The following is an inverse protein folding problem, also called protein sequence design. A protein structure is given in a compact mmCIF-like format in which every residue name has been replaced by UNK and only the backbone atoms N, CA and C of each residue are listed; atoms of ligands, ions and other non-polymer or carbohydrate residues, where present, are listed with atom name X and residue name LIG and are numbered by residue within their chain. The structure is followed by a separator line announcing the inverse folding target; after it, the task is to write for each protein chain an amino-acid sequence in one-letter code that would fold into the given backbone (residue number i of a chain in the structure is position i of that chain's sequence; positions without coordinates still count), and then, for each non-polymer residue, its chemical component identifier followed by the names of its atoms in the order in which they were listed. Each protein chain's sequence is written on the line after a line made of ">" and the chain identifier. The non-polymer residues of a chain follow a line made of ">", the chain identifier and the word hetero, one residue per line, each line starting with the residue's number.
data_IF_632633662949
#
_entry.id   IF_632633662949
#
_cell.length_a   1.000
_cell.length_b   1.000
_cell.length_c   1.000
_cell.angle_alpha   90.00
_cell.angle_beta   90.00
_cell.angle_gamma   90.00
#
_symmetry.space_group_name_H-M   'P 1'
#
loop_
_entity.id
_entity.type
_entity.pdbx_description
1 polymer ?
#
# COMPACT_ATOMS: atom_id res chain seq x y z
N UNK A 1 -34.93 -130.05 50.91
CA UNK A 1 -35.23 -129.28 49.64
C UNK A 1 -35.13 -128.14 48.69
N UNK A 2 -35.28 -127.21 49.96
CA UNK A 2 -35.09 -125.76 49.53
C UNK A 2 -32.96 -125.75 49.49
N UNK A 3 -32.07 -126.33 49.84
CA UNK A 3 -30.80 -126.13 49.82
C UNK A 3 -30.27 -126.33 48.16
N UNK A 4 -30.67 -127.03 47.51
CA UNK A 4 -30.35 -127.14 45.97
C UNK A 4 -30.83 -126.02 45.14
N UNK A 5 -31.93 -125.56 45.30
CA UNK A 5 -31.93 -124.55 44.39
C UNK A 5 -31.46 -123.30 44.47
N UNK A 6 -30.74 -123.12 46.23
CA UNK A 6 -30.28 -122.10 46.31
C UNK A 6 -29.03 -121.72 45.75
N UNK A 7 -27.94 -123.39 45.45
CA UNK A 7 -26.84 -123.32 44.95
C UNK A 7 -26.94 -123.43 43.14
N UNK A 8 -27.97 -123.73 42.84
CA UNK A 8 -28.20 -123.90 41.02
C UNK A 8 -28.48 -122.45 40.97
N UNK A 9 -29.00 -121.54 41.30
CA UNK A 9 -29.44 -119.45 41.22
C UNK A 9 -28.09 -119.17 41.89
N UNK A 10 -27.30 -119.32 42.66
CA UNK A 10 -26.30 -119.03 42.84
C UNK A 10 -24.98 -118.85 41.90
N UNK A 11 -25.09 -120.39 41.34
CA UNK A 11 -24.27 -121.04 40.32
C UNK A 11 -25.08 -119.87 38.88
N UNK A 12 -25.98 -120.04 38.68
CA UNK A 12 -26.13 -118.98 37.15
C UNK A 12 -26.08 -117.71 37.26
N UNK A 13 -26.25 -116.69 38.67
CA UNK A 13 -25.83 -115.66 38.75
C UNK A 13 -24.60 -115.31 38.79
N UNK A 14 -23.44 -115.94 38.52
CA UNK A 14 -22.15 -116.07 38.83
C UNK A 14 -21.81 -115.85 37.29
N UNK A 15 -22.28 -116.65 36.66
CA UNK A 15 -22.08 -116.94 35.15
C UNK A 15 -22.21 -115.63 33.70
N UNK A 16 -23.21 -115.12 33.81
CA UNK A 16 -23.97 -114.09 33.53
C UNK A 16 -22.95 -112.70 33.12
N UNK A 17 -21.50 -112.29 33.80
CA UNK A 17 -21.07 -111.28 34.15
C UNK A 17 -19.91 -110.88 32.79
N UNK A 18 -19.88 -112.28 31.99
CA UNK A 18 -18.77 -112.00 30.59
C UNK A 18 -19.11 -111.14 29.81
N UNK A 19 -18.77 -110.16 29.15
CA UNK A 19 -19.17 -109.93 28.15
C UNK A 19 -17.73 -110.48 26.76
N UNK A 20 -18.49 -110.95 25.41
CA UNK A 20 -17.45 -111.26 24.79
C UNK A 20 -16.25 -110.11 24.15
N UNK A 21 -15.41 -110.48 24.24
CA UNK A 21 -13.50 -109.30 24.04
C UNK A 21 -14.35 -109.01 23.03
N UNK A 22 -14.57 -109.33 22.01
CA UNK A 22 -15.00 -108.90 20.51
C UNK A 22 -15.92 -107.27 20.76
N UNK A 23 -17.21 -107.94 21.19
CA UNK A 23 -17.87 -106.85 21.72
C UNK A 23 -17.73 -105.83 22.22
N UNK A 24 -16.84 -106.53 23.09
CA UNK A 24 -16.23 -104.94 24.13
C UNK A 24 -15.00 -104.34 23.65
N UNK A 25 -14.08 -104.85 22.61
CA UNK A 25 -13.39 -104.20 21.83
C UNK A 25 -13.81 -103.31 21.03
N UNK A 26 -15.15 -103.71 20.37
CA UNK A 26 -15.54 -102.82 19.33
C UNK A 26 -16.30 -101.57 19.99
N UNK A 27 -17.01 -101.69 21.31
CA UNK A 27 -17.56 -100.75 22.09
C UNK A 27 -16.29 -99.70 22.57
N UNK A 28 -15.29 -100.35 22.55
CA UNK A 28 -13.90 -99.26 22.89
C UNK A 28 -13.02 -98.89 21.93
N UNK A 29 -13.17 -99.36 20.70
CA UNK A 29 -12.66 -99.12 19.83
C UNK A 29 -13.65 -97.52 19.21
N UNK A 30 -14.66 -97.44 19.80
CA UNK A 30 -15.75 -96.98 18.81
C UNK A 30 -16.01 -95.89 19.86
N UNK A 31 -16.15 -95.91 20.59
CA UNK A 31 -15.54 -94.90 22.00
C UNK A 31 -14.20 -93.79 21.42
N UNK A 32 -12.80 -94.75 21.50
CA UNK A 32 -11.15 -94.34 21.72
C UNK A 32 -11.56 -93.33 20.06
N UNK A 33 -12.23 -93.84 19.15
CA UNK A 33 -12.83 -92.88 17.85
C UNK A 33 -13.71 -91.73 17.77
N UNK A 34 -14.59 -91.71 18.88
CA UNK A 34 -15.45 -90.90 19.15
C UNK A 34 -14.93 -90.09 19.90
N UNK A 35 -14.13 -90.25 21.13
CA UNK A 35 -13.01 -89.16 21.73
C UNK A 35 -11.81 -88.94 21.02
N UNK A 36 -11.52 -89.12 20.17
CA UNK A 36 -10.10 -88.54 19.36
C UNK A 36 -10.96 -87.89 18.43
N UNK A 37 -12.44 -87.96 17.94
CA UNK A 37 -13.08 -87.13 17.41
C UNK A 37 -13.23 -86.09 17.65
N UNK A 38 -13.80 -85.68 19.22
CA UNK A 38 -14.39 -84.91 19.81
C UNK A 38 -13.03 -84.01 20.47
N UNK A 39 -11.93 -84.63 20.62
CA UNK A 39 -10.62 -84.33 20.62
C UNK A 39 -10.19 -83.13 19.45
N UNK A 40 -10.07 -83.43 18.34
CA UNK A 40 -9.84 -82.67 17.13
C UNK A 40 -10.73 -81.77 17.03
N UNK A 41 -12.76 -81.65 17.65
CA UNK A 41 -13.05 -80.42 17.24
C UNK A 41 -13.14 -79.67 18.60
N UNK A 42 -12.50 -80.18 19.27
CA UNK A 42 -11.84 -79.09 20.81
C UNK A 42 -10.64 -78.25 20.35
N UNK A 43 -9.87 -79.27 19.80
CA UNK A 43 -8.40 -78.42 19.25
C UNK A 43 -8.98 -77.63 17.89
N UNK A 44 -9.44 -78.22 17.25
CA UNK A 44 -10.12 -77.05 16.02
C UNK A 44 -10.95 -76.03 16.79
N UNK A 45 -11.98 -75.74 17.14
CA UNK A 45 -12.30 -74.71 18.12
C UNK A 45 -10.97 -73.96 18.83
N UNK A 46 -9.98 -74.08 19.44
CA UNK A 46 -9.28 -73.54 20.32
C UNK A 46 -8.72 -73.01 19.22
N UNK A 47 -8.21 -73.33 18.58
CA UNK A 47 -7.46 -72.94 17.20
C UNK A 47 -7.81 -71.89 16.47
N UNK A 48 -9.69 -71.87 16.32
CA UNK A 48 -10.22 -70.47 15.69
C UNK A 48 -10.42 -69.74 16.90
N UNK A 49 -10.26 -69.62 17.85
CA UNK A 49 -10.90 -68.93 19.10
C UNK A 49 -9.39 -67.98 19.39
N UNK A 50 -8.00 -68.74 19.17
CA UNK A 50 -6.44 -68.68 18.99
C UNK A 50 -6.87 -67.19 17.81
N UNK A 51 -7.64 -67.76 16.92
CA UNK A 51 -6.89 -66.84 15.43
C UNK A 51 -8.16 -65.68 15.58
N UNK A 52 -9.18 -65.55 16.11
CA UNK A 52 -10.30 -65.03 16.01
C UNK A 52 -9.70 -63.38 17.65
N UNK A 53 -9.77 -64.48 18.67
CA UNK A 53 -8.28 -63.08 19.44
C UNK A 53 -7.51 -62.58 18.64
N UNK A 54 -6.61 -63.19 18.43
CA UNK A 54 -5.26 -62.34 17.53
C UNK A 54 -6.64 -61.33 16.48
N UNK A 55 -7.01 -61.41 15.96
CA UNK A 55 -8.04 -60.60 14.65
C UNK A 55 -8.48 -59.56 15.79
N UNK A 56 -9.00 -59.69 17.10
CA UNK A 56 -9.81 -59.06 17.56
C UNK A 56 -8.66 -57.61 17.88
N UNK A 57 -7.44 -58.43 18.80
CA UNK A 57 -6.57 -57.65 19.41
C UNK A 57 -5.79 -56.65 18.49
N UNK A 58 -5.98 -57.08 17.03
CA UNK A 58 -5.43 -56.32 15.66
C UNK A 58 -6.02 -55.20 15.27
N UNK A 59 -7.70 -55.61 15.29
CA UNK A 59 -8.63 -54.61 14.99
C UNK A 59 -8.60 -53.94 16.02
N UNK A 60 -8.52 -54.15 16.80
CA UNK A 60 -8.47 -52.67 18.81
C UNK A 60 -7.49 -52.14 18.51
N UNK A 61 -6.00 -52.75 17.95
CA UNK A 61 -4.72 -51.84 17.86
C UNK A 61 -5.21 -50.81 16.43
N UNK A 62 -5.71 -51.48 15.21
CA UNK A 62 -5.81 -50.44 14.29
C UNK A 62 -6.71 -49.17 14.54
N UNK A 63 -8.11 -49.81 15.13
CA UNK A 63 -9.04 -48.98 15.79
C UNK A 63 -8.52 -47.66 16.60
N UNK A 64 -7.49 -47.86 17.45
CA UNK A 64 -6.92 -46.94 18.64
C UNK A 64 -6.08 -46.32 17.54
N UNK A 65 -5.02 -47.00 16.74
CA UNK A 65 -4.35 -45.62 15.75
C UNK A 65 -5.81 -44.94 14.94
N UNK A 66 -6.18 -45.60 14.08
CA UNK A 66 -7.36 -44.76 13.65
C UNK A 66 -7.77 -43.66 14.39
N UNK A 67 -8.42 -43.94 15.57
CA UNK A 67 -8.61 -42.76 16.72
C UNK A 67 -8.18 -42.03 17.02
N UNK A 68 -6.56 -42.35 16.92
CA UNK A 68 -5.21 -41.25 16.63
C UNK A 68 -5.59 -39.99 16.14
N UNK A 69 -5.43 -40.62 14.43
CA UNK A 69 -5.30 -40.07 13.14
C UNK A 69 -6.36 -39.20 13.06
N UNK A 70 -7.52 -39.71 13.42
CA UNK A 70 -8.97 -38.66 13.36
C UNK A 70 -8.86 -37.37 14.36
N UNK A 71 -8.30 -37.63 15.76
CA UNK A 71 -8.16 -36.61 16.62
C UNK A 71 -6.63 -35.85 16.24
N UNK A 72 -6.12 -36.41 15.58
CA UNK A 72 -4.87 -34.90 14.75
C UNK A 72 -5.21 -34.65 13.77
N UNK A 73 -6.43 -34.99 12.98
CA UNK A 73 -6.52 -34.21 11.46
C UNK A 73 -7.87 -33.57 11.90
N UNK A 74 -8.44 -33.79 12.65
CA UNK A 74 -9.31 -32.59 13.77
C UNK A 74 -8.84 -31.23 14.15
N UNK A 75 -7.89 -31.72 14.90
CA UNK A 75 -6.83 -30.86 15.37
C UNK A 75 -6.14 -29.81 14.53
N UNK A 76 -5.57 -30.17 13.46
CA UNK A 76 -4.58 -29.65 12.27
C UNK A 76 -6.03 -28.86 11.21
N UNK A 77 -7.36 -29.10 11.26
CA UNK A 77 -8.42 -28.76 10.70
C UNK A 77 -8.58 -27.91 11.61
N UNK A 78 -8.93 -27.32 12.95
CA UNK A 78 -8.90 -26.31 13.63
C UNK A 78 -8.19 -25.55 13.69
N UNK A 79 -6.97 -25.58 13.46
CA UNK A 79 -5.63 -24.83 13.66
C UNK A 79 -6.25 -23.86 12.56
N UNK A 80 -6.06 -24.66 11.04
CA UNK A 80 -6.22 -24.16 9.54
C UNK A 80 -7.64 -23.34 9.57
N UNK A 81 -8.45 -23.61 10.01
CA UNK A 81 -9.60 -22.85 10.22
C UNK A 81 -9.25 -21.67 10.96
N UNK A 82 -8.77 -21.97 11.61
CA UNK A 82 -8.54 -19.90 13.08
C UNK A 82 -7.45 -19.69 11.76
N UNK A 83 -6.85 -20.05 11.13
CA UNK A 83 -5.86 -19.63 10.51
C UNK A 83 -6.34 -18.66 9.07
N UNK A 84 -7.52 -19.26 8.76
CA UNK A 84 -8.22 -18.92 7.60
C UNK A 84 -9.14 -17.75 8.06
N UNK A 85 -9.50 -17.62 8.91
CA UNK A 85 -10.60 -16.75 9.96
C UNK A 85 -9.89 -15.27 9.89
N UNK A 86 -8.49 -15.52 10.50
CA UNK A 86 -7.62 -14.43 10.75
C UNK A 86 -7.21 -14.02 9.41
N UNK A 87 -6.28 -14.73 8.71
CA UNK A 87 -6.25 -14.13 6.86
C UNK A 87 -7.61 -13.38 6.26
N UNK A 88 -8.75 -14.04 6.45
CA UNK A 88 -9.63 -13.25 5.75
C UNK A 88 -10.22 -11.65 6.54
N UNK A 89 -9.92 -12.08 8.41
CA UNK A 89 -10.19 -10.99 8.67
C UNK A 89 -8.92 -9.50 8.22
N UNK A 90 -8.03 -10.10 8.30
CA UNK A 90 -6.61 -9.33 7.79
C UNK A 90 -6.87 -8.54 6.61
N UNK A 91 -7.26 -9.59 5.33
CA UNK A 91 -7.73 -9.07 4.22
C UNK A 91 -8.96 -7.80 4.15
N UNK A 92 -9.94 -8.30 4.68
CA UNK A 92 -11.21 -7.03 5.08
C UNK A 92 -10.46 -5.82 5.62
N UNK A 93 -9.22 -6.01 6.82
CA UNK A 93 -9.02 -4.70 7.06
C UNK A 93 -8.35 -4.06 6.09
N UNK A 94 -7.26 -4.93 4.87
CA UNK A 94 -6.10 -4.15 3.97
C UNK A 94 -7.47 -4.07 2.82
N UNK A 95 -8.45 -4.59 2.06
CA UNK A 95 -9.19 -3.65 1.26
C UNK A 95 -9.95 -2.72 1.80
N UNK A 96 -10.05 -2.59 3.03
CA UNK A 96 -10.70 -1.48 3.44
C UNK A 96 -9.82 -0.11 3.76
N UNK A 97 -8.49 -0.31 3.81
CA UNK A 97 -7.32 0.51 3.97
C UNK A 97 -7.14 1.39 2.80
N UNK A 98 -7.00 -0.16 1.69
CA UNK A 98 -6.74 0.52 0.28
C UNK A 98 -8.15 1.04 -0.28
N UNK A 99 -9.12 0.57 0.17
CA UNK A 99 -10.30 1.97 -0.70
C UNK A 99 -10.02 3.26 -0.02
N UNK A 100 -9.94 3.43 1.19
CA UNK A 100 -9.64 4.93 1.67
C UNK A 100 -8.57 5.54 0.99
N UNK A 101 -7.42 4.66 0.95
CA UNK A 101 -6.38 5.60 0.38
C UNK A 101 -6.89 5.55 -1.43
N UNK A 102 -7.37 4.69 -1.83
CA UNK A 102 -7.75 4.76 -3.35
C UNK A 102 -9.10 6.45 -3.60
N UNK A 103 -9.68 6.72 -2.69
CA UNK A 103 -10.92 7.69 -2.26
C UNK A 103 -9.93 8.71 -2.27
N UNK A 104 -8.53 8.65 -1.09
CA UNK A 104 -7.81 10.09 -0.97
C UNK A 104 -6.86 10.81 -2.44
N UNK A 105 -6.17 8.97 -3.00
CA UNK A 105 -5.50 9.51 -4.25
C UNK A 105 -6.74 10.70 -5.57
N UNK A 106 -7.74 9.59 -5.64
CA UNK A 106 -8.74 10.76 -6.34
C UNK A 106 -9.28 11.94 -6.17
N UNK A 107 -9.14 12.14 -4.72
CA UNK A 107 -9.52 13.55 -4.20
C UNK A 107 -8.17 14.34 -4.40
N UNK A 108 -6.80 13.96 -4.19
CA UNK A 108 -5.75 14.82 -4.79
C UNK A 108 -5.74 14.87 -6.42
N UNK A 109 -5.66 13.96 -7.06
CA UNK A 109 -5.80 13.54 -8.35
C UNK A 109 -6.72 15.39 -9.02
N UNK A 110 -8.21 15.11 -8.21
CA UNK A 110 -9.17 16.23 -9.04
C UNK A 110 -8.55 17.79 -8.48
N UNK A 111 -7.99 17.55 -7.32
CA UNK A 111 -7.57 19.11 -7.03
C UNK A 111 -6.12 19.51 -7.47
N UNK A 112 -4.99 18.66 -8.27
CA UNK A 112 -4.38 18.81 -9.06
C UNK A 112 -4.86 19.02 -10.47
N UNK A 113 -5.60 18.38 -10.61
CA UNK A 113 -6.58 18.50 -12.29
C UNK A 113 -6.93 20.26 -11.91
N UNK A 114 -8.09 20.65 -10.62
CA UNK A 114 -8.52 22.15 -10.17
C UNK A 114 -7.17 23.21 -10.64
N UNK A 115 -6.51 22.79 -9.95
CA UNK A 115 -5.10 24.03 -9.63
C UNK A 115 -4.48 23.79 -11.60
N UNK A 116 -4.34 22.89 -12.12
CA UNK A 116 -3.86 23.16 -13.32
C UNK A 116 -4.74 23.77 -14.15
N UNK A 117 -6.35 23.69 -14.03
CA UNK A 117 -7.06 24.33 -14.64
C UNK A 117 -7.21 25.80 -14.62
N UNK A 118 -7.01 26.31 -13.25
CA UNK A 118 -6.53 27.94 -12.81
C UNK A 118 -5.39 27.99 -12.90
N UNK A 119 -4.33 27.68 -13.31
CA UNK A 119 -2.71 28.00 -13.74
C UNK A 119 -3.32 28.35 -15.17
N UNK A 120 -3.46 27.47 -15.99
CA UNK A 120 -4.11 27.93 -17.21
C UNK A 120 -4.89 29.30 -17.95
N UNK A 121 -5.76 29.12 -16.84
CA UNK A 121 -6.55 30.28 -17.09
C UNK A 121 -5.96 31.47 -16.76
N UNK A 122 -5.41 31.44 -15.35
CA UNK A 122 -3.82 32.75 -15.60
C UNK A 122 -3.29 32.74 -16.31
N UNK A 123 -2.49 31.90 -16.99
CA UNK A 123 -1.36 32.03 -18.01
C UNK A 123 -2.48 32.86 -18.90
N UNK A 124 -3.68 32.18 -19.74
CA UNK A 124 -4.41 33.46 -20.86
C UNK A 124 -4.76 34.20 -20.37
N UNK A 125 -5.01 34.69 -19.05
CA UNK A 125 -5.32 36.05 -18.59
C UNK A 125 -4.49 36.90 -18.69
N UNK A 126 -3.03 36.76 -18.61
CA UNK A 126 -1.76 37.24 -18.13
C UNK A 126 -1.06 37.52 -19.82
N UNK A 127 -1.48 36.61 -20.34
CA UNK A 127 -0.42 37.00 -22.02
C UNK A 127 -2.04 37.89 -22.68
N UNK A 128 -3.05 37.61 -22.33
CA UNK A 128 -4.05 38.82 -23.17
C UNK A 128 -4.53 40.15 -22.18
N UNK A 129 -3.74 40.25 -20.97
CA UNK A 129 -3.30 41.47 -20.84
C UNK A 129 -1.94 42.30 -21.45
N UNK A 130 -0.97 41.37 -21.83
CA UNK A 130 0.13 41.99 -21.98
C UNK A 130 0.33 41.87 -23.58
N UNK A 131 -0.38 41.66 -24.00
CA UNK A 131 -0.38 41.39 -25.82
C UNK A 131 -0.08 42.91 -26.14
N UNK A 132 0.12 44.04 -25.40
CA UNK A 132 0.81 45.18 -26.36
C UNK A 132 2.22 45.18 -26.32
N UNK A 133 2.62 43.95 -25.89
CA UNK A 133 4.52 44.91 -25.34
C UNK A 133 5.36 43.03 -26.49
N UNK A 134 5.88 44.12 -26.75
CA UNK A 134 6.59 42.42 -27.96
C UNK A 134 7.58 41.61 -26.77
N UNK A 135 7.93 40.55 -27.63
CA UNK A 135 8.90 39.68 -27.17
C UNK A 135 9.84 39.50 -26.65
N UNK A 136 10.49 40.74 -26.90
CA UNK A 136 11.63 41.34 -26.35
C UNK A 136 12.32 42.26 -25.01
N UNK A 137 10.33 42.48 -24.93
CA UNK A 137 10.96 43.09 -23.94
C UNK A 137 9.83 42.38 -22.55
N UNK A 138 9.12 41.27 -23.13
CA UNK A 138 8.23 40.70 -22.04
C UNK A 138 7.99 39.29 -22.69
N UNK A 139 8.29 38.20 -21.43
CA UNK A 139 7.76 36.82 -21.86
C UNK A 139 6.73 36.28 -21.36
N UNK A 140 6.07 35.51 -21.63
CA UNK A 140 4.84 34.68 -20.42
C UNK A 140 4.95 33.42 -20.68
N UNK A 141 5.39 32.81 -19.78
CA UNK A 141 5.42 31.08 -20.04
C UNK A 141 5.32 30.23 -18.38
N UNK A 142 4.99 29.22 -18.68
CA UNK A 142 4.35 28.31 -17.24
C UNK A 142 5.50 27.39 -17.44
N UNK A 143 5.62 26.99 -16.48
CA UNK A 143 6.87 26.22 -15.51
C UNK A 143 6.21 25.65 -14.11
N UNK A 144 6.11 24.26 -13.68
CA UNK A 144 6.30 23.64 -12.85
C UNK A 144 4.73 24.60 -11.85
N UNK A 145 3.75 24.17 -12.70
CA UNK A 145 2.58 25.00 -12.01
C UNK A 145 2.64 26.06 -12.02
N UNK A 146 3.20 26.90 -11.81
CA UNK A 146 3.65 28.28 -11.94
C UNK A 146 3.86 29.33 -13.57
N UNK A 147 3.09 30.82 -13.10
CA UNK A 147 2.85 31.11 -14.40
C UNK A 147 4.32 32.38 -14.12
N UNK A 148 4.81 32.51 -14.95
CA UNK A 148 6.42 33.35 -15.03
C UNK A 148 6.18 34.38 -16.02
N UNK A 149 6.33 35.75 -15.60
CA UNK A 149 6.53 36.71 -16.83
C UNK A 149 7.61 37.57 -16.56
N UNK A 150 8.85 37.43 -17.58
CA UNK A 150 9.69 37.84 -17.25
C UNK A 150 9.66 39.59 -18.19
N UNK A 151 10.42 40.47 -17.41
CA UNK A 151 10.14 41.57 -17.92
C UNK A 151 11.71 42.24 -18.22
N UNK A 152 12.11 42.29 -19.16
CA UNK A 152 13.62 43.16 -19.62
C UNK A 152 13.61 44.49 -18.78
N UNK A 153 14.62 44.24 -18.28
CA UNK A 153 15.65 45.58 -17.53
C UNK A 153 15.27 46.83 -18.43
N UNK A 154 15.12 46.74 -19.48
CA UNK A 154 15.42 48.15 -20.57
C UNK A 154 13.40 48.64 -20.66
N UNK A 155 12.63 47.33 -20.67
CA UNK A 155 11.57 48.08 -20.33
C UNK A 155 11.01 48.83 -19.18
N UNK A 156 11.41 47.86 -17.71
CA UNK A 156 11.47 47.83 -15.96
C UNK A 156 11.99 49.48 -16.09
N UNK A 157 13.08 49.64 -15.97
CA UNK A 157 14.13 50.34 -14.93
C UNK A 157 15.19 51.08 -16.51
N UNK A 158 15.23 52.65 -15.75
CA UNK A 158 16.55 53.74 -16.60
C UNK A 158 17.68 52.87 -16.29
N UNK A 159 18.28 52.84 -17.12
CA UNK A 159 19.59 52.46 -17.44
C UNK A 159 20.56 52.43 -16.18
N UNK A 160 21.25 51.19 -15.79
CA UNK A 160 21.94 51.39 -14.05
C UNK A 160 21.31 52.04 -12.76
N UNK A 161 19.87 52.04 -13.06
CA UNK A 161 19.20 52.57 -11.93
C UNK A 161 17.79 51.58 -11.51
N UNK A 162 17.95 51.88 -10.50
CA UNK A 162 16.32 50.98 -9.37
C UNK A 162 14.88 51.79 -9.94
N UNK A 163 15.04 52.68 -10.57
CA UNK A 163 13.53 54.01 -10.22
C UNK A 163 13.07 53.26 -11.88
N UNK A 164 11.79 53.25 -11.70
CA UNK A 164 10.68 52.16 -12.87
C UNK A 164 10.23 53.67 -13.93
N UNK A 165 10.90 53.24 -15.42
CA UNK A 165 10.50 53.78 -16.64
C UNK A 165 8.77 53.65 -16.34
N UNK A 166 8.12 54.97 -17.37
CA UNK A 166 6.67 55.37 -17.64
C UNK A 166 6.11 54.24 -18.52
N UNK A 167 6.54 53.29 -19.02
CA UNK A 167 6.51 52.41 -20.29
C UNK A 167 6.45 51.04 -19.39
N UNK A 168 7.13 50.73 -18.23
CA UNK A 168 7.08 49.32 -17.49
C UNK A 168 6.30 50.02 -16.47
N UNK A 169 5.72 50.91 -16.24
CA UNK A 169 4.82 51.39 -14.94
C UNK A 169 3.38 50.63 -15.75
N UNK A 170 2.89 51.49 -17.00
CA UNK A 170 2.21 50.50 -17.89
C UNK A 170 1.93 49.27 -17.85
N UNK A 171 3.24 48.62 -18.28
CA UNK A 171 2.85 46.89 -18.14
C UNK A 171 2.29 46.26 -16.62
N UNK A 172 3.00 46.84 -15.37
CA UNK A 172 3.10 46.23 -14.32
C UNK A 172 1.61 47.13 -13.76
N UNK A 173 0.93 47.95 -14.95
CA UNK A 173 -0.38 48.46 -14.46
C UNK A 173 -1.59 47.36 -14.78
N UNK A 174 -1.15 47.05 -16.18
CA UNK A 174 -2.08 45.74 -16.84
C UNK A 174 -1.45 44.03 -15.84
N UNK A 175 -1.00 44.02 -15.46
CA UNK A 175 -0.24 43.12 -14.90
C UNK A 175 -1.00 42.61 -13.36
N UNK A 176 -1.59 44.26 -12.69
CA UNK A 176 -1.96 44.47 -11.52
C UNK A 176 -3.45 43.92 -11.51
N UNK A 177 -3.96 44.62 -12.66
CA UNK A 177 -5.64 44.29 -12.79
C UNK A 177 -5.33 42.61 -12.92
N UNK A 178 -4.97 41.74 -13.39
CA UNK A 178 -4.92 40.44 -13.28
C UNK A 178 -4.75 39.96 -12.12
N UNK A 179 -3.42 40.53 -11.44
CA UNK A 179 -3.38 40.08 -9.62
C UNK A 179 -4.13 40.38 -8.96
N UNK A 180 -4.95 41.06 -9.00
CA UNK A 180 -6.03 41.81 -8.45
C UNK A 180 -7.71 41.19 -8.27
N UNK A 181 -7.49 40.24 -9.54
CA UNK A 181 -8.74 39.49 -9.95
C UNK A 181 -8.39 38.08 -9.00
N UNK A 182 -7.03 37.66 -8.74
CA UNK A 182 -6.55 36.68 -8.09
C UNK A 182 -6.35 36.02 -6.96
N UNK A 183 -7.05 36.20 -5.99
CA UNK A 183 -6.53 36.38 -4.84
C UNK A 183 -6.30 34.66 -4.07
N UNK A 184 -5.98 33.57 -4.71
CA UNK A 184 -5.60 32.41 -4.13
C UNK A 184 -4.59 31.58 -5.34
N UNK A 185 -3.27 33.22 -4.99
CA UNK A 185 -2.08 33.04 -5.79
C UNK A 185 -0.84 33.46 -4.43
N UNK A 186 0.01 33.24 -4.69
CA UNK A 186 1.05 34.22 -4.06
C UNK A 186 2.47 34.69 -5.42
N UNK A 187 2.48 36.07 -4.90
CA UNK A 187 3.03 36.91 -5.94
C UNK A 187 4.98 36.78 -5.67
N UNK A 188 5.77 36.37 -6.49
CA UNK A 188 7.23 36.36 -6.05
C UNK A 188 7.74 37.88 -7.42
N UNK A 189 8.47 38.71 -7.01
CA UNK A 189 9.18 39.51 -7.98
C UNK A 189 10.53 38.99 -7.62
N UNK A 190 11.44 38.26 -8.29
CA UNK A 190 12.90 38.29 -8.32
C UNK A 190 13.52 39.04 -9.69
N UNK A 191 14.08 39.54 -8.99
CA UNK A 191 15.62 40.38 -9.67
C UNK A 191 16.74 39.58 -10.24
N UNK A 192 17.00 40.11 -11.38
CA UNK A 192 17.94 39.34 -11.99
C UNK A 192 19.08 40.36 -12.74
N UNK A 193 20.81 40.24 -12.55
CA UNK A 193 21.34 41.01 -13.58
C UNK A 193 21.82 39.70 -14.25
N UNK A 194 23.12 40.67 -15.34
CA UNK A 194 24.36 39.97 -16.24
C UNK A 194 25.04 39.71 -15.40
N UNK A 195 26.24 39.55 -15.90
CA UNK A 195 27.53 39.21 -15.27
C UNK A 195 28.59 40.55 -15.22
N UNK A 196 27.93 41.45 -15.47
CA UNK A 196 28.75 42.86 -15.40
C UNK A 196 28.72 43.51 -14.19
N UNK A 197 30.05 43.98 -13.53
CA UNK A 197 30.20 44.05 -11.76
C UNK A 197 29.48 45.32 -11.82
N UNK A 198 28.62 45.76 -10.71
CA UNK A 198 28.03 46.71 -10.71
C UNK A 198 28.84 47.65 -8.79
N UNK A 199 29.15 48.52 -8.99
CA UNK A 199 29.67 48.98 -7.71
C UNK A 199 29.50 50.66 -7.78
N UNK A 200 28.28 51.00 -7.19
CA UNK A 200 28.28 52.46 -7.05
C UNK A 200 27.61 52.80 -5.78
N UNK A 201 27.67 54.11 -5.16
CA UNK A 201 26.96 54.50 -3.53
C UNK A 201 25.57 53.86 -3.43
N UNK A 202 24.92 53.45 -4.46
CA UNK A 202 23.29 53.42 -3.68
C UNK A 202 23.43 51.41 -3.87
N UNK A 203 24.40 50.80 -4.85
CA UNK A 203 24.47 49.19 -4.99
C UNK A 203 25.84 48.78 -4.82
N UNK A 204 26.00 48.45 -3.64
CA UNK A 204 27.21 47.52 -3.88
C UNK A 204 28.09 46.41 -4.73
N UNK A 205 27.05 45.56 -4.78
CA UNK A 205 27.12 44.72 -6.54
C UNK A 205 25.72 43.91 -6.66
N UNK A 206 25.92 43.43 -7.50
CA UNK A 206 24.80 42.42 -8.46
C UNK A 206 23.41 42.32 -7.68
N UNK A 207 24.10 41.57 -6.13
CA UNK A 207 22.76 41.25 -5.49
C UNK A 207 22.24 42.49 -5.08
N UNK A 208 22.41 43.80 -4.75
CA UNK A 208 21.82 45.17 -3.91
C UNK A 208 20.87 45.64 -5.20
N UNK A 209 21.55 45.91 -5.95
CA UNK A 209 20.76 45.82 -7.27
C UNK A 209 19.70 44.82 -7.78
N UNK A 210 19.65 43.79 -7.75
CA UNK A 210 18.69 42.65 -7.88
C UNK A 210 17.36 42.67 -7.26
N UNK A 211 17.87 43.04 -5.46
CA UNK A 211 16.96 42.92 -4.65
C UNK A 211 16.12 44.09 -4.65
N UNK A 212 16.62 45.12 -4.70
CA UNK A 212 16.47 46.81 -4.86
C UNK A 212 15.34 47.38 -6.11
N UNK A 213 15.54 46.68 -7.42
CA UNK A 213 14.89 46.62 -8.38
C UNK A 213 13.69 45.42 -7.78
N UNK A 214 13.57 44.74 -7.27
CA UNK A 214 12.23 43.58 -7.43
C UNK A 214 11.62 44.95 -6.02
N UNK A 215 12.01 45.11 -4.91
CA UNK A 215 11.41 45.90 -4.09
C UNK A 215 10.56 47.29 -4.91
N UNK A 216 11.36 48.01 -5.68
CA UNK A 216 10.63 49.02 -6.28
C UNK A 216 9.16 48.46 -7.00
N UNK A 217 9.43 47.56 -8.04
CA UNK A 217 8.90 46.71 -8.15
C UNK A 217 7.31 46.41 -7.84
N UNK A 218 7.60 45.75 -6.24
CA UNK A 218 6.50 45.57 -5.48
C UNK A 218 5.88 46.77 -4.77
N UNK A 219 7.20 47.82 -4.89
CA UNK A 219 6.26 49.38 -4.25
C UNK A 219 5.45 50.02 -5.33
N UNK A 220 5.58 50.00 -6.30
CA UNK A 220 4.80 49.70 -7.03
C UNK A 220 3.47 49.42 -7.73
N UNK A 221 3.63 48.33 -7.24
CA UNK A 221 2.36 47.54 -7.41
C UNK A 221 1.61 47.31 -6.25
N UNK A 222 1.76 47.44 -4.80
CA UNK A 222 1.38 47.94 -4.05
C UNK A 222 0.18 49.49 -3.59
N UNK A 223 1.90 50.16 -4.03
CA UNK A 223 0.95 51.93 -3.61
C UNK A 223 0.00 52.65 -5.08
N UNK A 224 0.40 52.05 -5.92
CA UNK A 224 -0.05 52.80 -7.29
C UNK A 224 -1.21 52.17 -7.60
N UNK A 225 -1.26 50.39 -7.41
CA UNK A 225 -2.18 49.47 -8.08
C UNK A 225 -2.80 48.63 -7.34
N UNK A 226 -2.26 48.50 -5.64
CA UNK A 226 -3.72 48.28 -4.60
C UNK A 226 -3.02 46.79 -4.70
N UNK A 227 -2.31 46.41 -5.03
CA UNK A 227 -2.05 44.78 -5.11
C UNK A 227 -1.39 44.61 -3.40
N UNK A 228 -2.31 43.50 -3.08
CA UNK A 228 -2.60 43.12 -1.88
C UNK A 228 -0.66 42.56 -1.11
N UNK A 229 -0.76 43.52 0.00
CA UNK A 229 0.73 43.17 0.41
C UNK A 229 1.19 41.98 0.69
N UNK A 230 -0.04 40.81 1.52
CA UNK A 230 0.52 39.72 1.55
C UNK A 230 0.23 38.43 0.80
N UNK A 231 0.32 38.91 -0.42
CA UNK A 231 0.11 38.14 -1.77
C UNK A 231 1.62 38.44 -2.63
N UNK A 232 2.29 39.19 -1.48
CA UNK A 232 3.66 39.58 -3.15
C UNK A 232 4.86 39.58 -1.88
N UNK A 233 5.45 39.16 -2.61
CA UNK A 233 7.44 38.94 -1.98
C UNK A 233 8.28 39.28 -2.93
N UNK A 234 9.18 40.47 -3.07
CA UNK A 234 10.45 40.56 -3.84
C UNK A 234 11.20 39.82 -3.32
N UNK A 235 12.24 39.49 -4.18
CA UNK A 235 13.68 38.84 -4.22
C UNK A 235 14.74 39.11 -4.77
N UNK A 236 16.27 38.64 -4.78
CA UNK A 236 16.76 38.83 -5.71
C UNK A 236 17.64 37.69 -6.06
N UNK A 237 18.12 37.64 -7.35
CA UNK A 237 19.34 36.51 -7.72
C UNK A 237 20.54 36.81 -7.91
N UNK A 238 20.96 38.38 -8.38
CA UNK A 238 22.05 38.89 -8.88
C UNK A 238 22.59 38.00 -10.30
N UNK A 239 23.30 37.97 -10.85
CA UNK A 239 24.04 37.26 -11.84
C UNK A 239 24.32 35.41 -12.07
N UNK A 240 23.48 34.86 -10.70
CA UNK A 240 23.74 33.52 -10.37
C UNK A 240 22.62 32.56 -10.83
N UNK A 241 21.51 33.48 -11.73
CA UNK A 241 20.61 32.50 -12.52
C UNK A 241 20.28 32.69 -14.16
N UNK A 242 21.26 32.88 -14.25
CA UNK A 242 21.16 33.08 -15.99
C UNK A 242 20.42 32.55 -16.90
N UNK A 243 19.60 33.19 -18.03
CA UNK A 243 18.96 32.24 -18.88
C UNK A 243 19.09 32.31 -20.09
N UNK A 244 20.72 32.91 -20.38
CA UNK A 244 21.03 33.04 -21.64
C UNK A 244 22.62 33.25 -21.58
N UNK A 245 23.45 33.27 -22.28
CA UNK A 245 24.88 33.31 -22.49
C UNK A 245 25.49 34.91 -21.85
N UNK A 246 26.21 35.01 -20.91
CA UNK A 246 26.73 35.63 -20.19
C UNK A 246 28.35 36.85 -21.58
N UNK A 247 28.29 35.83 -22.13
CA UNK A 247 29.32 36.60 -23.50
C UNK A 247 28.70 37.59 -24.46
N UNK A 248 27.59 37.18 -24.94
CA UNK A 248 27.08 37.97 -25.70
C UNK A 248 26.32 38.70 -25.91
N UNK A 249 25.98 39.93 -26.08
CA UNK A 249 25.31 41.18 -25.86
C UNK A 249 23.63 40.97 -25.58
N UNK A 250 22.82 40.23 -26.39
CA UNK A 250 21.70 39.93 -26.69
C UNK A 250 21.17 38.81 -25.51
N UNK A 251 22.21 37.76 -24.70
CA UNK A 251 22.11 36.98 -23.82
C UNK A 251 22.37 37.61 -21.93
N UNK A 252 23.26 38.55 -22.25
CA UNK A 252 23.20 39.65 -21.06
C UNK A 252 22.10 40.15 -21.31
N UNK A 253 21.59 40.69 -22.03
CA UNK A 253 20.03 41.58 -22.02
C UNK A 253 18.99 40.79 -21.78
N UNK A 254 19.23 39.71 -22.21
CA UNK A 254 17.82 38.70 -21.42
C UNK A 254 18.26 38.09 -20.01
N UNK A 255 19.69 38.27 -19.54
CA UNK A 255 19.61 37.62 -18.15
C UNK A 255 19.59 38.74 -17.24
N UNK A 256 19.24 40.24 -17.76
CA UNK A 256 18.79 41.44 -17.05
C UNK A 256 17.03 41.50 -17.28
N UNK A 257 17.13 40.89 -16.21
CA UNK A 257 15.53 41.09 -16.39
C UNK A 257 14.76 40.56 -15.01
N UNK A 258 13.71 41.01 -14.74
CA UNK A 258 12.74 40.90 -13.21
C UNK A 258 12.03 39.61 -13.42
N UNK A 259 11.66 38.69 -13.19
CA UNK A 259 10.65 37.45 -13.55
C UNK A 259 9.43 38.08 -12.50
N UNK A 260 8.33 38.05 -12.49
CA UNK A 260 6.82 38.11 -11.91
C UNK A 260 6.56 36.80 -12.04
N UNK A 261 6.61 35.47 -10.81
CA UNK A 261 6.53 34.61 -10.48
C UNK A 261 4.79 34.60 -9.72
N UNK A 262 3.92 33.83 -10.09
CA UNK A 262 2.38 33.42 -9.78
C UNK A 262 2.54 32.20 -9.80
N UNK A 263 2.43 31.33 -8.29
CA UNK A 263 2.43 30.26 -7.59
C UNK A 263 0.75 30.23 -6.94
N UNK A 264 0.05 29.13 -7.38
CA UNK A 264 -1.00 29.25 -6.47
C UNK A 264 -0.54 28.60 -4.72
N UNK A 265 -1.93 28.75 -3.94
CA UNK A 265 -1.48 28.32 -3.04
C UNK A 265 -2.10 27.34 -2.98
N UNK A 266 -0.73 25.89 -2.31
CA UNK A 266 -0.93 25.00 -1.87
C UNK A 266 -1.36 24.55 -0.13
N UNK A 267 -1.86 25.35 0.16
CA UNK A 267 -2.17 25.17 2.22
C UNK A 267 -2.99 24.64 2.04
N UNK A 268 -4.41 24.19 1.19
CA UNK A 268 -5.30 23.19 1.16
C UNK A 268 -4.26 21.53 0.89
N UNK A 269 -3.61 21.48 0.15
CA UNK A 269 -3.03 20.61 -0.29
C UNK A 269 -2.11 19.79 0.53
N UNK A 270 -1.69 20.50 1.48
CA UNK A 270 -0.56 20.13 2.46
C UNK A 270 -1.62 20.07 3.49
N UNK A 271 -2.98 20.82 3.70
CA UNK A 271 -3.50 20.08 4.98
C UNK A 271 -3.77 18.96 4.92
N UNK A 272 -4.23 18.52 4.37
CA UNK A 272 -4.93 17.06 3.23
C UNK A 272 -3.75 15.84 3.60
N UNK A 273 -2.51 16.24 3.14
CA UNK A 273 -1.69 15.55 3.61
C UNK A 273 -1.10 14.89 4.78
N UNK A 274 -0.99 16.13 5.36
CA UNK A 274 -1.14 16.18 7.02
C UNK A 274 -2.21 15.37 7.47
N UNK A 275 -3.18 15.78 7.52
CA UNK A 275 -4.48 14.69 8.33
C UNK A 275 -4.32 13.85 7.51
N UNK A 276 -3.90 13.58 6.38
CA UNK A 276 -3.64 11.77 6.15
C UNK A 276 -2.64 10.76 6.72
N UNK A 277 -1.86 11.48 7.54
CA UNK A 277 -0.23 11.26 8.32
C UNK A 277 -0.97 11.41 9.86
N UNK A 278 -1.23 12.07 10.18
CA UNK A 278 -2.36 11.92 11.70
C UNK A 278 -3.12 10.80 11.82
N UNK A 279 -3.50 10.20 10.97
CA UNK A 279 -4.52 9.17 10.85
C UNK A 279 -4.06 7.42 10.87
N UNK A 280 -2.32 7.68 11.17
CA UNK A 280 -1.86 6.37 11.05
C UNK A 280 -1.73 5.83 12.37
#
# INVERSE_FOLDING_TARGET
>A
MKKITLFTLLTLLLCTSCVTKKKFMLAEMAATASKDSLQGLLNNSREVGNQLSAQVKNLLRDTTKMGNSIRQYQSMLNVNMTEQEKLNALLSQKKNELNERERTINELQDMIKAQNDKVQNLLSNVKDALLGFSTDELTVREKDGKVYVAMSDKLLFQSGSARLDKRGEEALGKLAEVLNKQTDIDVFIEGHTDNKPINTVQFKDNWDLSVIRATSVVRILIKNYNVNPLQIQPSGRGEYMPVDDNETIEGRSKNRRTEIIMAPKLDKLFQMLQSSEESK
#
